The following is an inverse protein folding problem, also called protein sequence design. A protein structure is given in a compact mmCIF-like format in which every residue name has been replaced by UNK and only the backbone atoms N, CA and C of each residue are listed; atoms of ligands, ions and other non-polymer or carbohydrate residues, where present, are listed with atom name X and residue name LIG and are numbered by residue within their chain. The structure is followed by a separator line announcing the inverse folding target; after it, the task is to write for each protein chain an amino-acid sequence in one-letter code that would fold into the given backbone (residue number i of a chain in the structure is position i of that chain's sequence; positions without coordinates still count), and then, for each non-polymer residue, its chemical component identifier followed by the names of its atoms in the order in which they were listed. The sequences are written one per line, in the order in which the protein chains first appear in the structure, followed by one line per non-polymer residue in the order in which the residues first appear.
data_IF_687788122549
#
_entry.id   IF_687788122549
#
_cell.length_a   1.000
_cell.length_b   1.000
_cell.length_c   1.000
_cell.angle_alpha   90.00
_cell.angle_beta   90.00
_cell.angle_gamma   90.00
#
_symmetry.space_group_name_H-M   'P 1'
#
loop_
_entity.id
_entity.type
_entity.pdbx_description
1 polymer ?
#
# COMPACT_ATOMS: atom_id res chain seq x y z
N UNK A 1 14.36 11.49 -17.75
CA UNK A 1 13.88 13.03 -17.43
C UNK A 1 14.04 13.41 -16.14
N UNK A 2 14.19 14.21 -16.07
CA UNK A 2 13.97 15.33 -14.87
C UNK A 2 12.58 15.06 -13.05
N UNK A 3 12.68 15.38 -12.24
CA UNK A 3 11.31 14.84 -11.83
C UNK A 3 10.12 16.27 -12.28
N UNK A 4 10.00 16.89 -12.64
CA UNK A 4 9.54 18.05 -13.37
C UNK A 4 8.75 17.22 -14.27
N UNK A 5 9.61 16.75 -15.44
CA UNK A 5 9.01 16.43 -16.74
C UNK A 5 8.17 15.34 -16.25
N UNK A 6 8.49 14.17 -15.59
CA UNK A 6 7.79 12.99 -14.48
C UNK A 6 6.82 13.53 -14.01
N UNK A 7 6.10 14.73 -13.31
CA UNK A 7 5.28 15.20 -12.93
C UNK A 7 4.40 15.47 -13.48
N UNK A 8 4.93 16.88 -14.72
CA UNK A 8 4.15 16.77 -15.76
C UNK A 8 2.79 15.81 -16.84
N UNK A 9 3.93 14.60 -16.37
CA UNK A 9 3.59 13.53 -17.49
C UNK A 9 2.42 12.69 -16.56
N UNK A 10 2.54 12.77 -15.59
CA UNK A 10 2.22 11.92 -14.12
C UNK A 10 0.60 12.69 -14.09
N UNK A 11 0.08 14.17 -14.33
CA UNK A 11 -0.56 14.47 -14.22
C UNK A 11 -1.42 14.60 -15.45
N UNK A 12 -0.91 14.48 -17.04
CA UNK A 12 -1.25 14.43 -18.02
C UNK A 12 -2.06 13.05 -17.97
N UNK A 13 -1.11 11.75 -17.88
CA UNK A 13 -1.71 10.40 -17.57
C UNK A 13 -2.80 10.56 -16.58
N UNK A 14 -2.89 10.88 -15.43
CA UNK A 14 -4.17 11.11 -14.79
C UNK A 14 -5.72 11.63 -15.56
N UNK A 15 -5.31 12.78 -16.31
CA UNK A 15 -6.34 13.85 -16.85
C UNK A 15 -7.15 12.76 -17.78
N UNK A 16 -6.44 11.85 -18.01
CA UNK A 16 -6.50 11.25 -19.38
C UNK A 16 -7.38 9.81 -18.98
N UNK A 17 -7.62 9.75 -17.70
CA UNK A 17 -8.12 8.55 -17.29
C UNK A 17 -10.01 9.00 -16.92
N UNK A 18 -9.91 10.57 -16.61
CA UNK A 18 -11.50 10.58 -16.57
C UNK A 18 -11.76 10.68 -14.40
N UNK A 19 -12.92 9.53 -14.54
CA UNK A 19 -13.03 9.13 -13.17
C UNK A 19 -12.17 8.24 -12.64
N UNK A 20 -11.86 8.00 -11.67
CA UNK A 20 -11.46 6.80 -10.95
C UNK A 20 -11.11 6.66 -9.62
N UNK A 21 -10.93 4.94 -8.94
CA UNK A 21 -10.38 4.49 -8.11
C UNK A 21 -8.75 4.56 -7.75
N UNK A 22 -8.46 5.81 -6.19
CA UNK A 22 -7.08 5.08 -6.12
C UNK A 22 -6.96 3.56 -4.79
N UNK A 23 -6.35 2.89 -5.07
CA UNK A 23 -5.91 1.56 -4.19
C UNK A 23 -5.26 2.44 -2.79
N UNK A 24 -5.99 2.78 -1.98
CA UNK A 24 -5.23 3.81 -0.86
C UNK A 24 -4.50 2.64 0.35
N UNK A 25 -3.63 2.88 0.58
CA UNK A 25 -3.11 2.28 1.75
C UNK A 25 -2.22 2.83 2.59
N UNK A 26 -2.43 4.93 2.63
CA UNK A 26 -2.21 5.49 3.57
C UNK A 26 -0.54 5.26 3.66
N UNK A 27 0.44 4.88 2.66
CA UNK A 27 1.50 4.98 2.46
C UNK A 27 2.28 5.66 1.82
N UNK A 28 3.17 5.90 1.71
CA UNK A 28 3.93 7.17 0.70
C UNK A 28 3.06 7.37 -0.58
N UNK A 29 3.69 6.38 -1.31
CA UNK A 29 3.32 6.36 -2.78
C UNK A 29 2.02 5.96 -3.07
N UNK A 30 1.10 5.85 -2.76
CA UNK A 30 -0.87 6.08 -2.63
C UNK A 30 -1.09 7.03 -2.03
N UNK A 31 -0.39 8.07 -1.05
CA UNK A 31 -0.66 9.29 -0.40
C UNK A 31 -0.26 10.35 -1.87
N UNK A 32 0.90 10.04 -2.18
CA UNK A 32 0.98 11.17 -3.23
C UNK A 32 0.32 10.80 -4.50
N UNK A 33 0.41 9.80 -4.79
CA UNK A 33 -1.00 9.53 -6.44
C UNK A 33 -2.15 9.96 -6.00
N UNK A 34 -2.85 9.73 -4.44
CA UNK A 34 -3.96 10.21 -4.25
C UNK A 34 -4.04 11.73 -4.28
N UNK A 35 -3.32 12.22 -4.03
CA UNK A 35 -3.16 13.65 -4.03
C UNK A 35 -3.33 14.12 -5.20
N UNK A 36 -2.31 14.05 -5.65
CA UNK A 36 -1.80 14.58 -7.32
C UNK A 36 -3.11 14.24 -8.16
N UNK A 37 -3.96 13.04 -8.15
CA UNK A 37 -5.08 11.92 -8.88
C UNK A 37 -6.70 13.41 -8.66
N UNK A 38 -6.67 13.79 -6.92
CA UNK A 38 -7.20 14.56 -6.36
C UNK A 38 -6.95 16.00 -7.62
N UNK A 39 -5.87 16.25 -7.20
CA UNK A 39 -5.64 17.71 -7.70
C UNK A 39 -5.72 17.86 -9.18
N UNK A 40 -5.85 17.17 -9.64
CA UNK A 40 -5.95 16.73 -11.32
C UNK A 40 -7.66 17.00 -11.90
N UNK A 41 -8.36 16.04 -10.84
CA UNK A 41 -9.41 15.51 -11.30
C UNK A 41 -10.92 15.96 -10.50
N UNK A 42 -10.08 16.52 -9.31
CA UNK A 42 -11.15 17.05 -8.29
C UNK A 42 -12.22 15.92 -7.68
N UNK A 43 -13.60 16.08 -7.69
CA UNK A 43 -14.36 14.79 -7.43
C UNK A 43 -14.47 13.39 -8.30
N UNK A 44 -13.90 13.16 -9.11
CA UNK A 44 -13.89 12.42 -10.07
C UNK A 44 -12.58 11.14 -9.59
N UNK A 45 -12.45 11.49 -7.85
CA UNK A 45 -11.69 10.13 -7.55
C UNK A 45 -12.29 10.27 -6.11
N UNK A 46 -12.03 8.88 -5.87
CA UNK A 46 -12.57 8.14 -5.02
C UNK A 46 -11.15 7.52 -4.50
N UNK A 47 -10.83 7.34 -2.89
CA UNK A 47 -9.79 6.76 -2.24
C UNK A 47 -10.97 5.14 -1.93
N UNK A 48 -9.86 4.38 -2.06
CA UNK A 48 -10.60 3.05 -1.41
C UNK A 48 -9.56 2.19 -0.81
N UNK A 49 -9.94 1.85 0.71
CA UNK A 49 -8.78 1.49 1.81
C UNK A 49 -9.27 0.17 2.22
N UNK A 50 -8.22 -1.15 2.04
CA UNK A 50 -8.43 -2.28 2.55
C UNK A 50 -7.85 -2.38 3.95
N UNK A 51 -8.48 -2.36 5.19
CA UNK A 51 -7.84 -2.84 6.65
C UNK A 51 -7.53 -4.33 6.61
N UNK A 52 -6.91 -4.57 7.15
CA UNK A 52 -6.41 -6.55 7.52
C UNK A 52 -5.83 -6.27 8.98
N UNK A 53 -5.57 -7.31 9.51
CA UNK A 53 -4.88 -7.34 10.54
C UNK A 53 -3.56 -7.51 10.19
N UNK A 54 -2.99 -7.56 9.19
CA UNK A 54 -1.60 -8.02 8.25
C UNK A 54 -0.85 -6.70 8.19
N UNK A 55 -2.08 -5.28 8.76
CA UNK A 55 -1.16 -3.95 8.69
C UNK A 55 -1.39 -3.54 10.04
N UNK A 56 -0.10 -3.06 10.74
CA UNK A 56 -0.24 -2.45 12.17
C UNK A 56 -0.92 -1.24 12.14
N UNK A 57 -2.07 -1.02 12.89
CA UNK A 57 -2.89 0.15 13.65
C UNK A 57 -2.37 1.85 13.34
N UNK A 58 -0.65 1.86 13.55
CA UNK A 58 -0.58 2.70 13.61
C UNK A 58 -0.32 3.21 12.20
N UNK A 59 -0.31 2.18 11.21
CA UNK A 59 0.06 2.74 9.55
C UNK A 59 -1.46 3.08 8.87
N UNK A 60 -2.45 3.40 9.89
CA UNK A 60 -3.92 3.69 9.16
C UNK A 60 -3.55 5.55 10.15
N UNK A 61 -2.94 5.67 10.98
CA UNK A 61 -3.20 6.58 11.69
C UNK A 61 -2.51 7.91 10.64
N UNK A 62 -3.43 9.46 10.13
CA UNK A 62 -3.34 10.16 9.31
C UNK A 62 -4.01 9.82 8.31
N UNK A 63 -4.11 8.52 7.24
CA UNK A 63 -4.31 8.63 6.38
C UNK A 63 -5.94 8.90 6.37
N UNK A 64 -6.92 8.55 7.05
CA UNK A 64 -8.17 8.92 7.42
C UNK A 64 -8.05 10.68 7.29
N UNK A 65 -7.30 11.37 8.08
CA UNK A 65 -7.04 12.26 8.66
C UNK A 65 -7.13 12.96 7.05
N UNK A 66 -6.22 12.39 6.43
CA UNK A 66 -5.28 12.95 4.93
C UNK A 66 -6.75 13.54 4.38
N UNK A 67 -7.57 12.39 3.90
CA UNK A 67 -8.68 11.99 2.77
C UNK A 67 -9.21 13.03 3.36
N UNK A 68 -9.84 12.99 4.73
CA UNK A 68 -11.23 14.07 4.93
C UNK A 68 -10.65 15.53 4.92
N UNK A 69 -9.40 15.65 5.37
CA UNK A 69 -8.91 17.38 5.01
C UNK A 69 -9.07 17.83 3.64
N UNK A 70 -8.39 16.77 2.95
CA UNK A 70 -8.51 17.37 1.22
C UNK A 70 -10.20 17.37 0.91
N UNK A 71 -11.12 16.47 1.55
CA UNK A 71 -12.17 16.46 1.45
C UNK A 71 -12.61 15.12 -0.12
N UNK A 72 -11.50 13.75 0.38
CA UNK A 72 -12.25 12.87 -0.97
C UNK A 72 -12.96 11.91 -0.46
N UNK A 73 -13.48 11.44 -1.19
CA UNK A 73 -14.72 10.59 -0.98
C UNK A 73 -13.84 9.20 -0.87
N UNK A 74 -14.19 8.17 1.17
CA UNK A 74 -13.31 7.51 0.77
C UNK A 74 -13.98 5.98 1.47
N UNK A 75 -13.77 5.10 1.04
CA UNK A 75 -14.51 3.98 1.53
C UNK A 75 -13.56 2.98 1.85
N UNK A 76 -14.41 2.33 3.10
CA UNK A 76 -13.12 1.41 3.78
C UNK A 76 -13.73 0.29 4.46
N UNK A 77 -13.02 -0.80 3.66
CA UNK A 77 -13.03 -2.24 3.68
C UNK A 77 -12.69 -3.10 4.72
N UNK A 78 -13.00 -3.47 5.61
CA UNK A 78 -12.39 -4.61 6.25
C UNK A 78 -12.36 -5.78 5.56
N UNK A 79 -10.94 -6.30 5.68
CA UNK A 79 -11.01 -8.03 4.95
C UNK A 79 -10.09 -8.67 5.95
N UNK A 80 -10.95 -10.11 6.46
CA UNK A 80 -10.54 -10.55 7.00
C UNK A 80 -9.47 -11.78 6.21
N UNK A 81 -7.97 -11.71 6.59
CA UNK A 81 -6.77 -12.50 5.27
C UNK A 81 -7.11 -13.90 5.57
N UNK A 82 -7.16 -14.44 7.15
CA UNK A 82 -7.19 -15.36 6.88
C UNK A 82 -8.30 -16.84 6.56
N UNK A 83 -9.35 -15.79 5.72
CA UNK A 83 -10.00 -16.88 4.82
C UNK A 83 -9.41 -17.14 3.08
N UNK A 84 -8.14 -16.58 3.24
CA UNK A 84 -7.68 -17.09 1.97
C UNK A 84 -6.94 -18.59 2.04
N UNK A 85 -7.02 -19.24 1.23
CA UNK A 85 -6.35 -20.41 1.31
C UNK A 85 -4.78 -20.47 1.56
N UNK A 86 -4.16 -19.27 0.83
CA UNK A 86 -3.02 -18.64 0.60
C UNK A 86 -2.19 -18.51 2.58
N UNK A 87 -2.73 -18.42 3.54
CA UNK A 87 -2.22 -17.91 4.26
C UNK A 87 -2.27 -19.15 5.59
N UNK A 88 -2.76 -20.29 4.86
CA UNK A 88 -2.59 -21.55 5.83
C UNK A 88 -1.71 -22.22 5.29
N UNK A 89 -1.07 -21.95 3.88
CA UNK A 89 0.25 -23.15 3.64
C UNK A 89 1.57 -21.80 3.30
N UNK A 90 0.83 -20.71 3.18
CA UNK A 90 2.03 -19.07 2.93
C UNK A 90 3.32 -19.99 1.57
N UNK A 91 2.78 -19.88 0.87
CA UNK A 91 3.74 -20.21 -0.59
C UNK A 91 4.26 -18.65 -0.65
N UNK A 92 5.26 -18.72 -1.65
CA UNK A 92 6.19 -18.14 -2.23
C UNK A 92 5.02 -17.09 -3.08
N UNK A 93 4.36 -17.23 -3.45
CA UNK A 93 3.06 -16.22 -4.50
C UNK A 93 1.85 -15.94 -3.45
N UNK A 94 1.62 -16.35 -2.30
CA UNK A 94 0.77 -15.88 -1.23
C UNK A 94 0.35 -14.26 -1.48
N UNK A 95 1.39 -13.39 -1.76
CA UNK A 95 1.12 -11.98 -2.26
C UNK A 95 0.28 -11.72 -3.55
N UNK A 96 0.34 -12.16 -4.66
CA UNK A 96 -0.50 -12.09 -5.34
C UNK A 96 -1.25 -12.66 -5.28
N UNK A 97 -2.47 -13.60 -4.67
CA UNK A 97 -3.70 -14.02 -4.49
C UNK A 97 -4.02 -13.21 -3.36
N UNK A 98 -3.74 -12.89 -2.10
CA UNK A 98 -3.67 -11.81 -1.13
C UNK A 98 -4.28 -10.41 -2.08
N UNK A 99 -3.41 -10.04 -3.00
CA UNK A 99 -3.37 -8.63 -3.86
C UNK A 99 -4.62 -8.89 -4.59
N UNK A 100 -4.72 -10.09 -5.72
CA UNK A 100 -5.72 -10.24 -6.61
C UNK A 100 -6.96 -9.99 -5.72
N UNK A 101 -7.54 -10.41 -4.42
CA UNK A 101 -8.52 -10.61 -3.79
C UNK A 101 -8.50 -8.82 -3.19
N UNK A 102 -7.59 -8.47 -2.41
CA UNK A 102 -7.84 -6.91 -2.08
C UNK A 102 -8.39 -6.84 -3.38
N UNK A 103 -7.73 -5.91 -4.85
CA UNK A 103 -7.99 -5.74 -6.22
C UNK A 103 -9.59 -6.22 -6.12
N UNK A 104 -10.02 -7.03 -6.61
CA UNK A 104 -11.50 -7.19 -6.57
C UNK A 104 -12.49 -6.42 -6.28
N UNK A 105 -11.94 -6.79 -4.58
CA UNK A 105 -13.16 -5.82 -3.35
C UNK A 105 -12.99 -4.23 -3.99
N UNK A 106 -11.43 -3.74 -4.47
CA UNK A 106 -11.55 -2.41 -4.90
C UNK A 106 -12.36 -1.96 -6.01
N UNK A 107 -12.50 -2.72 -6.42
CA UNK A 107 -13.16 -3.10 -7.98
C UNK A 107 -14.82 -2.78 -8.33
N UNK A 108 -14.91 -3.76 -7.34
CA UNK A 108 -16.36 -4.07 -6.98
C UNK A 108 -16.89 -2.43 -6.24
N UNK A 109 -16.27 -2.43 -5.47
CA UNK A 109 -16.76 -0.68 -4.62
C UNK A 109 -16.52 0.02 -5.68
N UNK A 110 -15.42 0.51 -7.09
CA UNK A 110 -15.98 1.38 -7.70
C UNK A 110 -16.59 0.93 -8.76
N UNK A 111 -17.24 0.26 -9.36
CA UNK A 111 -18.05 -0.26 -9.76
C UNK A 111 -19.29 0.33 -9.27
N UNK A 112 -19.52 -0.03 -8.66
CA UNK A 112 -20.73 0.11 -7.73
C UNK A 112 -20.99 1.89 -7.66
N UNK A 113 -20.01 2.96 -7.69
CA UNK A 113 -19.59 4.15 -8.15
C UNK A 113 -19.82 4.47 -9.53
N UNK A 114 -19.69 3.41 -10.26
CA UNK A 114 -19.89 3.71 -11.72
C UNK A 114 -18.26 4.36 -12.47
N UNK A 115 -17.24 3.55 -11.82
CA UNK A 115 -16.04 3.92 -12.07
C UNK A 115 -15.30 2.48 -12.23
N UNK A 116 -14.44 2.70 -13.49
CA UNK A 116 -14.07 1.21 -14.47
C UNK A 116 -12.84 1.35 -14.24
N UNK A 117 -12.00 2.92 -13.84
CA UNK A 117 -10.59 2.66 -13.94
C UNK A 117 -10.44 2.97 -12.44
N UNK A 118 -9.39 1.45 -12.33
CA UNK A 118 -8.04 1.79 -10.83
C UNK A 118 -7.00 2.14 -10.80
N UNK A 119 -6.80 2.86 -10.03
CA UNK A 119 -4.79 2.67 -10.05
C UNK A 119 -4.44 2.34 -8.79
N UNK A 120 -3.02 2.26 -9.01
CA UNK A 120 -2.53 2.31 -7.57
C UNK A 120 -1.28 2.45 -7.71
N UNK A 121 0.11 2.67 -6.38
CA UNK A 121 0.86 3.32 -6.29
C UNK A 121 2.05 2.66 -6.65
N UNK A 122 2.22 1.95 -7.53
CA UNK A 122 3.55 0.91 -8.16
C UNK A 122 4.47 2.40 -8.55
N UNK A 123 5.94 2.05 -8.14
CA UNK A 123 6.26 3.03 -9.16
C UNK A 123 7.88 2.23 -9.56
N UNK A 124 8.62 2.84 -10.42
CA UNK A 124 10.26 2.17 -11.01
C UNK A 124 10.91 1.15 -9.83
N UNK A 125 10.89 1.36 -8.56
CA UNK A 125 11.41 0.75 -8.00
C UNK A 125 11.08 -0.59 -7.49
N UNK A 126 9.15 -0.85 -7.92
CA UNK A 126 9.08 -2.08 -7.71
C UNK A 126 9.41 -2.98 -8.73
N UNK A 127 10.28 -2.36 -9.96
CA UNK A 127 10.43 -3.58 -10.94
C UNK A 127 11.77 -4.49 -10.34
N UNK A 128 12.26 -3.97 -9.50
CA UNK A 128 13.64 -4.40 -9.14
C UNK A 128 13.53 -5.46 -8.35
N UNK A 129 12.50 -5.58 -7.80
CA UNK A 129 11.79 -6.32 -6.35
C UNK A 129 11.09 -7.89 -6.78
N UNK A 130 11.52 -9.00 -6.36
CA UNK A 130 10.40 -9.97 -6.56
C UNK A 130 8.63 -9.48 -5.85
N UNK A 131 8.05 -9.02 -6.71
CA UNK A 131 7.07 -8.77 -6.07
C UNK A 131 5.74 -9.56 -7.04
N UNK A 132 5.34 -10.94 -6.56
CA UNK A 132 4.03 -11.47 -7.54
C UNK A 132 2.68 -11.02 -7.20
N UNK A 133 2.70 -9.75 -6.31
CA UNK A 133 1.45 -9.52 -6.21
C UNK A 133 0.95 -8.53 -7.66
N UNK A 134 2.72 -8.23 -8.63
CA UNK A 134 2.43 -7.43 -9.67
C UNK A 134 1.42 -8.33 -10.54
N UNK A 135 1.13 -9.43 -10.46
CA UNK A 135 0.65 -10.54 -11.71
C UNK A 135 -0.79 -9.99 -11.26
N UNK A 136 -1.20 -9.77 -10.88
CA UNK A 136 -2.67 -9.77 -9.83
C UNK A 136 -2.98 -7.88 -10.79
N UNK A 137 -2.49 -6.89 -10.46
CA UNK A 137 -2.44 -5.66 -11.04
C UNK A 137 -2.28 -5.84 -12.93
N UNK A 138 -1.53 -6.64 -13.09
CA UNK A 138 -1.80 -6.87 -14.64
C UNK A 138 -3.31 -7.98 -15.43
N UNK A 139 -3.46 -8.44 -14.47
CA UNK A 139 -4.75 -9.59 -14.79
C UNK A 139 -5.72 -9.13 -14.97
N UNK A 140 -5.66 -7.88 -13.87
CA UNK A 140 -7.02 -7.11 -13.25
C UNK A 140 -6.92 -5.94 -13.91
N UNK A 141 -6.07 -5.63 -15.32
CA UNK A 141 -6.13 -3.98 -15.82
C UNK A 141 -6.15 -2.88 -14.78
N UNK A 142 -5.59 -3.18 -13.66
CA UNK A 142 -5.46 -1.83 -12.67
C UNK A 142 -4.15 -1.00 -13.55
N UNK A 143 -4.19 0.05 -13.43
CA UNK A 143 -3.35 1.38 -13.70
C UNK A 143 -2.23 1.82 -13.08
N UNK A 144 -0.76 1.91 -13.41
CA UNK A 144 -0.09 2.10 -12.16
C UNK A 144 0.62 3.24 -12.81
N UNK A 145 0.05 4.61 -12.59
CA UNK A 145 0.07 6.14 -12.88
C UNK A 145 1.66 6.39 -12.34
N UNK A 146 2.05 6.38 -11.37
CA UNK A 146 3.50 6.66 -11.17
C UNK A 146 4.71 5.76 -11.85
N UNK A 147 4.56 4.62 -12.25
CA UNK A 147 5.18 3.51 -12.83
C UNK A 147 5.17 4.09 -14.32
N UNK A 148 4.04 4.33 -15.41
CA UNK A 148 4.16 4.85 -16.54
C UNK A 148 4.42 6.09 -16.70
N UNK A 149 4.97 7.16 -15.81
CA UNK A 149 5.43 8.46 -15.65
C UNK A 149 7.13 8.06 -15.45
N UNK A 150 7.70 7.00 -15.11
CA UNK A 150 8.97 6.62 -14.97
C UNK A 150 9.35 7.16 -13.62
N UNK A 151 8.61 7.67 -12.47
CA UNK A 151 8.62 7.37 -10.84
C UNK A 151 9.36 6.93 -10.38
N UNK A 152 10.67 7.26 -9.21
CA UNK A 152 11.11 6.78 -8.33
C UNK A 152 10.54 6.93 -7.22
N UNK A 153 11.21 6.08 -6.34
CA UNK A 153 10.28 6.48 -4.32
C UNK A 153 11.24 8.14 -4.54
N UNK A 154 12.58 8.26 -4.98
CA UNK A 154 13.30 9.27 -5.02
C UNK A 154 12.13 10.68 -5.38
N UNK A 155 12.09 10.47 -5.95
CA UNK A 155 10.86 11.80 -7.04
C UNK A 155 9.73 11.60 -6.52
N UNK A 156 8.88 10.63 -5.85
CA UNK A 156 7.82 10.96 -4.84
C UNK A 156 8.20 11.26 -3.64
N UNK A 157 8.98 11.24 -2.85
CA UNK A 157 9.35 11.70 -2.15
C UNK A 157 9.65 13.35 -1.87
N UNK A 158 10.61 13.87 -3.49
CA UNK A 158 11.06 15.02 -2.97
C UNK A 158 9.81 16.04 -3.89
N UNK A 159 8.67 15.15 -4.26
CA UNK A 159 7.45 16.11 -4.71
C UNK A 159 6.79 15.75 -3.27
N UNK A 160 6.34 14.71 -2.54
CA UNK A 160 5.75 14.76 -1.34
C UNK A 160 5.86 15.84 -0.12
N UNK A 161 7.71 16.22 -0.10
CA UNK A 161 7.84 17.02 0.71
C UNK A 161 7.28 18.54 -0.23
N UNK A 162 7.59 18.49 -1.01
CA UNK A 162 7.21 20.17 -1.55
C UNK A 162 5.63 20.27 -1.51
N UNK A 163 5.27 19.47 -1.61
CA UNK A 163 3.23 19.21 -1.10
C UNK A 163 2.48 19.40 -0.07
N UNK A 164 4.22 19.29 0.98
CA UNK A 164 3.75 19.31 2.34
C UNK A 164 2.85 17.87 2.84
N UNK A 165 3.28 16.93 2.38
CA UNK A 165 2.23 15.84 2.59
C UNK A 165 2.94 14.54 3.77
N UNK A 166 2.29 14.73 4.79
CA UNK A 166 2.56 13.59 5.93
C UNK A 166 3.45 12.47 5.85
N UNK A 167 3.60 12.13 4.42
CA UNK A 167 3.99 10.37 4.21
C UNK A 167 5.49 10.95 3.88
N UNK A 168 5.83 11.60 3.19
CA UNK A 168 7.01 12.06 2.25
C UNK A 168 8.17 11.44 2.87
N UNK A 169 8.78 11.40 4.43
CA UNK A 169 9.75 10.46 5.30
C UNK A 169 9.42 9.19 5.82
N UNK A 170 7.86 9.41 5.63
CA UNK A 170 7.07 7.52 5.98
C UNK A 170 7.83 6.57 5.66
N UNK A 171 8.47 5.75 6.00
CA UNK A 171 9.23 3.95 5.82
C UNK A 171 8.20 3.34 5.32
N UNK A 172 8.53 2.22 4.30
CA UNK A 172 7.07 1.74 3.96
C UNK A 172 7.61 0.36 5.07
N UNK A 173 6.16 0.14 5.73
CA UNK A 173 6.06 -0.60 6.22
C UNK A 173 5.58 -1.95 5.49
N UNK A 174 6.37 -3.07 5.98
CA UNK A 174 6.52 -4.66 5.40
C UNK A 174 5.57 -5.52 6.07
N UNK A 175 4.32 -6.10 5.37
CA UNK A 175 3.03 -6.80 5.71
C UNK A 175 3.74 -7.77 6.87
N UNK A 176 2.55 -8.06 7.73
CA UNK A 176 2.93 -8.75 8.85
C UNK A 176 3.30 -10.27 8.20
N UNK A 177 2.82 -10.32 7.16
CA UNK A 177 2.84 -11.61 7.08
C UNK A 177 4.45 -12.19 6.09
N UNK A 178 5.01 -11.37 5.91
CA UNK A 178 6.40 -11.32 5.55
C UNK A 178 7.57 -11.63 6.49
N UNK A 179 6.86 -11.31 8.11
CA UNK A 179 7.47 -12.23 8.98
C UNK A 179 7.89 -13.78 9.37
N UNK A 180 7.08 -14.30 8.22
CA UNK A 180 6.68 -15.73 8.74
C UNK A 180 7.75 -16.31 7.66
N UNK A 181 8.64 -17.76 7.69
CA UNK A 181 9.30 -18.24 6.50
C UNK A 181 7.93 -19.02 5.94
N UNK A 182 8.24 -19.00 4.37
CA UNK A 182 7.78 -19.70 3.99
C UNK A 182 6.84 -21.47 3.96
N UNK A 183 5.70 -21.55 4.16
CA UNK A 183 5.24 -22.61 4.28
C UNK A 183 4.98 -22.61 6.26
N UNK A 184 5.41 -22.29 6.76
CA UNK A 184 4.65 -21.64 8.37
C UNK A 184 3.39 -20.82 7.67
N UNK A 185 2.20 -21.38 8.50
CA UNK A 185 0.83 -21.13 8.74
C UNK A 185 0.75 -19.64 9.29
N UNK A 186 0.46 -18.80 8.36
CA UNK A 186 -0.38 -17.56 9.25
C UNK A 186 -1.87 -17.45 9.65
N UNK A 187 -1.72 -17.27 11.28
CA UNK A 187 -3.28 -17.36 11.90
C UNK A 187 -2.91 -15.94 12.88
N UNK A 188 -3.91 -15.75 13.04
CA UNK A 188 -4.34 -14.13 13.88
C UNK A 188 -3.66 -14.55 15.24
N UNK A 189 -3.87 -15.36 15.93
CA UNK A 189 -2.61 -15.73 17.45
C UNK A 189 -1.59 -15.48 17.12
N UNK A 190 -1.23 -16.04 15.78
CA UNK A 190 0.50 -15.53 15.52
C UNK A 190 0.77 -14.44 15.24
N UNK A 191 -0.05 -13.32 14.42
CA UNK A 191 0.01 -12.37 13.86
C UNK A 191 -0.06 -11.32 15.25
N UNK A 192 -1.05 -11.60 16.49
CA UNK A 192 -1.32 -10.84 17.59
C UNK A 192 -0.13 -10.82 18.53
N UNK A 193 0.62 -12.09 18.86
CA UNK A 193 1.44 -12.28 19.34
C UNK A 193 2.87 -11.24 18.29
N UNK A 194 3.05 -11.46 17.24
CA UNK A 194 4.21 -10.65 16.62
C UNK A 194 4.01 -8.87 16.43
N UNK A 195 2.32 -8.60 16.67
CA UNK A 195 2.04 -7.30 16.65
C UNK A 195 2.44 -6.61 18.47
N UNK A 196 2.04 -7.28 19.03
CA UNK A 196 2.66 -7.31 20.67
C UNK A 196 4.50 -7.41 20.46
N UNK A 197 5.14 -8.35 20.07
CA UNK A 197 6.64 -8.23 20.17
C UNK A 197 7.20 -6.66 19.31
N UNK A 198 6.28 -6.64 18.41
CA UNK A 198 7.09 -5.41 17.40
C UNK A 198 6.38 -3.93 18.18
N UNK A 199 5.60 -4.00 18.98
CA UNK A 199 5.22 -2.71 19.73
C UNK A 199 5.95 -2.71 20.93
N UNK A 200 6.39 -3.57 21.80
CA UNK A 200 7.66 -3.58 22.88
C UNK A 200 9.10 -2.90 22.32
N UNK A 201 9.30 -3.30 20.97
CA UNK A 201 10.36 -2.56 20.10
C UNK A 201 10.20 -1.39 19.87
N UNK A 202 8.95 -1.12 19.62
CA UNK A 202 8.83 0.39 19.19
C UNK A 202 8.82 1.17 20.90
N UNK A 203 8.09 0.81 21.68
CA UNK A 203 8.17 1.29 23.32
C UNK A 203 9.57 1.69 23.52
N UNK A 204 9.83 0.86 22.97
CA UNK A 204 11.89 1.08 23.42
C UNK A 204 12.48 2.54 22.53
N UNK A 205 11.39 2.83 21.79
CA UNK A 205 12.32 3.74 20.77
C UNK A 205 12.91 3.38 19.71
N UNK A 206 12.88 1.97 18.93
CA UNK A 206 13.67 1.86 17.60
C UNK A 206 12.30 2.42 16.50
N UNK A 207 12.40 2.84 15.53
CA UNK A 207 11.78 3.13 14.41
C UNK A 207 11.97 2.41 13.23
N UNK A 208 13.29 1.77 13.13
CA UNK A 208 12.99 0.58 12.17
C UNK A 208 13.51 -0.80 12.63
N UNK A 209 12.64 -1.42 12.58
CA UNK A 209 12.42 -2.79 13.14
C UNK A 209 11.63 -3.94 12.65
N UNK A 210 11.52 -5.10 12.63
CA UNK A 210 11.23 -6.74 12.48
C UNK A 210 11.13 -7.25 13.51
N UNK A 211 10.44 -7.93 14.20
CA UNK A 211 10.68 -8.95 14.70
C UNK A 211 9.96 -10.31 13.67
N UNK A 212 10.45 -11.42 13.07
CA UNK A 212 10.29 -12.63 12.77
C UNK A 212 10.14 -13.99 13.62
N UNK A 213 9.44 -14.75 13.00
CA UNK A 213 9.17 -16.29 13.73
C UNK A 213 9.74 -17.15 12.87
N UNK A 214 10.74 -17.65 13.71
CA UNK A 214 11.31 -18.87 12.77
C UNK A 214 11.27 -20.34 14.15
N UNK A 215 10.07 -20.87 13.68
CA UNK A 215 9.33 -21.40 14.56
C UNK A 215 9.23 -21.30 16.11
N UNK A 216 10.32 -21.83 16.55
CA UNK A 216 10.36 -21.14 18.40
C UNK A 216 11.44 -19.88 18.49
N UNK A 217 12.21 -19.55 17.71
CA UNK A 217 12.80 -18.38 17.87
C UNK A 217 12.39 -17.18 17.41
N UNK A 218 12.62 -15.90 17.82
CA UNK A 218 12.09 -14.44 17.61
C UNK A 218 13.30 -14.26 17.10
N UNK A 219 13.57 -13.46 15.84
CA UNK A 219 14.41 -12.92 15.16
C UNK A 219 14.17 -11.56 15.30
N UNK A 220 14.93 -10.66 15.97
CA UNK A 220 14.99 -9.16 16.05
C UNK A 220 15.77 -8.35 14.78
N UNK A 221 15.28 -8.15 14.10
CA UNK A 221 16.00 -6.98 13.36
C UNK A 221 16.07 -4.94 13.88
N UNK A 222 16.59 -4.83 13.69
CA UNK A 222 16.88 -3.47 14.03
C UNK A 222 18.09 -2.55 13.57
N UNK A 223 17.79 -1.52 12.40
CA UNK A 223 18.55 -0.59 11.79
C UNK A 223 19.47 0.17 12.95
N UNK A 224 20.32 0.14 13.02
CA UNK A 224 21.38 0.76 13.59
C UNK A 224 21.40 2.58 13.07
N UNK A 225 21.37 3.03 13.93
CA UNK A 225 21.41 4.62 13.01
C UNK A 225 22.76 5.23 13.10
#
# INVERSE_FOLDING_TARGET
MDVETKYALLKENIKNYGKIAVAYSGGLDSTFLLKVCHDVLGDNVIAVSIRTDLQPVREYLGSEEFVKKEGIKHFILKFNDYTLPCFKNNPPDRCYYCKKEILLRIINVAANEGITTIVDGSNMDDLCDYRPGRRALTELHIKSPLLEAGMTKKDIRVLSQKLGLYTWNKLSPACMASRFPYGTAITPERIAMLNKAEQVIADLGFTQFRVRLHDEVARIEVIND
#
